data_IF_664446558902
#
_entry.id   IF_664446558902
#
_cell.length_a   1.000
_cell.length_b   1.000
_cell.length_c   1.000
_cell.angle_alpha   90.00
_cell.angle_beta   90.00
_cell.angle_gamma   90.00
#
_symmetry.space_group_name_H-M   'P 1'
#
loop_
_entity.id
_entity.type
_entity.pdbx_description
1 polymer ?
#
# COMPACT_ATOMS: atom_id res chain seq x y z
N UNK A 1 3.81 7.36 49.34
CA UNK A 1 3.80 6.00 47.86
C UNK A 1 2.46 6.28 47.11
N UNK A 2 2.91 7.30 45.99
CA UNK A 2 1.69 7.44 44.97
C UNK A 2 1.83 5.86 43.79
N UNK A 3 0.44 5.36 43.91
CA UNK A 3 0.14 4.14 43.41
C UNK A 3 0.36 5.03 42.09
N UNK A 4 1.04 3.86 41.07
CA UNK A 4 0.78 4.31 39.50
C UNK A 4 0.10 3.43 38.85
N UNK A 5 -1.36 4.15 38.49
CA UNK A 5 -2.32 3.62 37.89
C UNK A 5 -2.09 3.28 36.70
N UNK A 6 -1.36 2.26 35.79
CA UNK A 6 -1.83 1.72 34.70
C UNK A 6 -3.38 1.76 34.29
N UNK A 7 -3.47 2.41 33.50
CA UNK A 7 -4.78 1.95 32.57
C UNK A 7 -4.75 0.89 32.05
N UNK A 8 -5.37 -0.36 32.25
CA UNK A 8 -5.27 -1.29 31.31
C UNK A 8 -6.15 -1.03 30.13
N UNK A 9 -5.35 -1.19 28.96
CA UNK A 9 -6.10 -0.92 27.46
C UNK A 9 -6.46 -2.30 27.57
N UNK A 10 -7.42 -2.43 27.48
CA UNK A 10 -8.49 -4.02 27.13
C UNK A 10 -7.73 -4.49 25.36
N UNK A 11 -7.09 -5.18 25.63
CA UNK A 11 -6.17 -5.77 24.49
C UNK A 11 -7.30 -6.83 23.94
N UNK A 12 -7.88 -7.26 24.61
CA UNK A 12 -8.86 -8.34 23.71
C UNK A 12 -10.19 -7.48 22.88
N UNK A 13 -10.50 -5.89 23.06
CA UNK A 13 -11.47 -5.45 22.10
C UNK A 13 -10.93 -5.15 20.72
N UNK A 14 -9.48 -5.94 20.83
CA UNK A 14 -9.25 -5.11 19.20
C UNK A 14 -9.37 -6.46 18.16
N UNK A 15 -10.38 -6.41 17.79
CA UNK A 15 -11.16 -6.95 16.32
C UNK A 15 -10.66 -6.85 15.26
N UNK A 16 -9.77 -7.99 14.29
CA UNK A 16 -8.56 -7.46 13.26
C UNK A 16 -9.98 -7.31 12.53
N UNK A 17 -10.45 -6.14 11.78
CA UNK A 17 -11.42 -5.68 10.82
C UNK A 17 -11.60 -6.74 10.20
N UNK A 18 -12.65 -6.84 9.82
CA UNK A 18 -13.00 -8.01 8.36
C UNK A 18 -13.24 -7.39 7.40
N UNK A 19 -12.38 -8.17 6.41
CA UNK A 19 -12.18 -7.92 4.85
C UNK A 19 -13.85 -8.70 4.26
N UNK A 20 -14.47 -7.91 3.59
CA UNK A 20 -15.46 -8.47 2.82
C UNK A 20 -15.75 -7.38 1.11
N UNK A 21 -16.84 -8.12 0.50
CA UNK A 21 -17.06 -7.41 -0.86
C UNK A 21 -18.75 -7.67 -0.82
N UNK A 22 -19.28 -6.11 -0.23
CA UNK A 22 -21.02 -6.13 -0.69
C UNK A 22 -21.11 -6.50 -1.91
N UNK A 23 -22.46 -7.08 -1.67
CA UNK A 23 -23.12 -7.13 -3.15
C UNK A 23 -23.09 -6.65 -4.23
N UNK A 24 -23.23 -5.28 -4.15
CA UNK A 24 -22.98 -3.71 -5.07
C UNK A 24 -21.56 -2.86 -5.24
N UNK A 25 -20.80 -3.83 -4.42
CA UNK A 25 -19.40 -3.23 -4.54
C UNK A 25 -18.62 -4.05 -5.51
N UNK A 26 -17.77 -3.47 -6.18
CA UNK A 26 -16.87 -4.23 -7.30
C UNK A 26 -15.16 -4.43 -6.21
N UNK A 27 -15.19 -3.76 -5.03
CA UNK A 27 -13.75 -3.97 -4.05
C UNK A 27 -14.58 -4.84 -2.92
N UNK A 28 -13.31 -4.81 -2.68
CA UNK A 28 -13.29 -5.87 -0.95
C UNK A 28 -13.24 -4.39 -0.08
N UNK A 29 -13.91 -4.23 1.22
CA UNK A 29 -13.88 -3.61 2.08
C UNK A 29 -13.22 -3.92 2.73
N UNK A 30 -12.12 -2.40 3.57
CA UNK A 30 -11.21 -2.95 4.65
C UNK A 30 -11.83 -2.31 6.06
N UNK A 31 -12.62 -3.19 6.58
CA UNK A 31 -13.33 -3.10 7.85
C UNK A 31 -14.52 -2.51 7.87
N UNK A 32 -15.51 -2.32 8.57
CA UNK A 32 -16.95 -2.27 8.46
C UNK A 32 -17.22 -0.93 7.41
N UNK A 33 -15.90 -0.01 7.70
CA UNK A 33 -16.51 1.43 7.01
C UNK A 33 -15.65 1.99 6.28
N UNK A 34 -14.76 0.70 5.84
CA UNK A 34 -13.99 0.34 4.43
C UNK A 34 -12.88 1.72 5.15
N UNK A 35 -12.22 2.02 5.76
CA UNK A 35 -11.63 3.09 6.56
C UNK A 35 -10.35 2.63 7.42
N UNK A 36 -9.94 0.98 7.43
CA UNK A 36 -9.02 0.09 8.16
C UNK A 36 -7.15 1.34 7.90
N UNK A 37 -7.28 0.87 6.89
CA UNK A 37 -5.81 1.17 6.40
C UNK A 37 -5.72 2.80 6.56
N UNK A 38 -6.23 3.72 6.79
CA UNK A 38 -6.38 5.46 7.11
C UNK A 38 -6.43 5.17 8.53
N UNK A 39 -7.11 4.57 9.47
CA UNK A 39 -6.57 4.28 10.94
C UNK A 39 -5.33 3.31 11.40
N UNK A 40 -4.40 2.90 10.69
CA UNK A 40 -2.99 2.52 10.73
C UNK A 40 -2.23 3.28 10.26
N UNK A 41 -2.31 4.97 9.51
CA UNK A 41 -1.86 5.51 9.03
C UNK A 41 -2.32 6.55 10.23
N UNK A 42 -3.06 6.87 10.90
CA UNK A 42 -3.55 7.73 12.22
C UNK A 42 -2.61 7.52 13.26
N UNK A 43 -2.71 6.03 13.53
CA UNK A 43 -1.81 5.59 14.41
C UNK A 43 -0.18 5.46 14.52
N UNK A 44 0.20 5.24 13.29
CA UNK A 44 1.71 5.92 12.85
C UNK A 44 1.86 7.15 13.10
N UNK A 45 1.09 8.12 12.87
CA UNK A 45 0.83 9.78 13.14
C UNK A 45 0.96 10.01 14.34
N UNK A 46 0.21 9.35 15.35
CA UNK A 46 -0.04 9.70 16.94
C UNK A 46 0.75 8.69 18.07
N UNK A 47 0.75 7.79 17.46
CA UNK A 47 2.04 6.99 18.34
C UNK A 47 3.20 7.34 18.13
N UNK A 48 4.32 7.95 19.06
CA UNK A 48 5.63 8.15 18.88
C UNK A 48 6.42 6.96 18.69
N UNK A 49 5.76 6.12 19.53
CA UNK A 49 6.67 4.64 19.72
C UNK A 49 6.27 3.93 18.92
N UNK A 50 5.58 3.82 17.81
CA UNK A 50 5.23 3.32 17.12
C UNK A 50 5.93 3.92 15.59
N UNK A 51 5.40 5.02 15.60
CA UNK A 51 6.21 5.77 14.96
C UNK A 51 7.82 5.19 14.55
N UNK A 52 8.82 5.92 15.99
CA UNK A 52 9.61 5.89 15.80
C UNK A 52 10.56 3.92 14.89
N UNK A 53 9.51 3.06 16.15
CA UNK A 53 9.41 1.42 15.45
C UNK A 53 9.72 1.13 14.11
N UNK A 54 8.80 1.78 13.64
CA UNK A 54 8.27 1.74 11.64
C UNK A 54 9.68 2.80 10.85
N UNK A 55 9.65 3.78 11.52
CA UNK A 55 10.62 4.12 10.99
C UNK A 55 12.35 4.42 11.17
N UNK A 56 12.61 3.31 12.12
CA UNK A 56 13.69 2.66 12.72
C UNK A 56 14.20 1.53 11.71
N UNK A 57 12.91 0.47 11.41
CA UNK A 57 12.85 -0.86 10.34
C UNK A 57 12.80 -0.03 9.24
N UNK A 58 12.58 1.00 8.65
CA UNK A 58 12.59 1.13 7.61
C UNK A 58 13.66 1.46 7.02
N UNK A 59 14.46 2.92 7.94
CA UNK A 59 15.80 3.08 7.54
C UNK A 59 17.00 1.58 7.62
N UNK A 60 16.89 0.52 8.30
CA UNK A 60 17.29 -0.36 8.49
C UNK A 60 16.94 -1.77 6.95
N UNK A 61 16.25 -1.82 6.85
CA UNK A 61 15.84 -2.34 5.40
C UNK A 61 16.02 -1.54 4.07
N UNK A 62 15.98 0.19 3.92
CA UNK A 62 16.20 1.00 3.08
C UNK A 62 18.06 0.68 2.74
N UNK A 63 18.56 0.54 4.03
CA UNK A 63 20.08 0.43 4.37
C UNK A 63 20.83 1.58 3.30
N UNK A 64 21.10 1.58 2.09
CA UNK A 64 21.97 2.44 1.55
C UNK A 64 21.36 2.44 0.22
N UNK A 65 20.38 1.84 -0.01
CA UNK A 65 19.05 2.49 -1.21
C UNK A 65 19.33 1.37 -2.34
N UNK A 66 18.77 1.60 -3.35
CA UNK A 66 19.15 0.63 -4.67
C UNK A 66 20.10 0.81 -5.29
N UNK A 67 20.71 -0.66 -5.37
CA UNK A 67 22.19 -0.53 -6.27
C UNK A 67 21.26 -1.52 -7.62
N UNK A 68 21.16 -0.97 -8.50
CA UNK A 68 20.68 -1.68 -9.68
C UNK A 68 21.58 -1.29 -11.20
N UNK A 69 22.52 -2.14 -11.60
CA UNK A 69 22.87 -1.91 -12.71
C UNK A 69 22.49 -2.38 -13.80
N UNK A 70 22.77 -0.98 -15.36
CA UNK A 70 21.96 -1.14 -16.81
C UNK A 70 20.82 -0.34 -16.46
N UNK A 71 20.64 -0.06 -15.28
CA UNK A 71 18.74 1.06 -15.48
C UNK A 71 18.73 2.50 -15.32
N UNK A 72 20.03 2.85 -15.70
CA UNK A 72 20.34 4.21 -15.28
C UNK A 72 19.02 5.73 -14.90
N UNK A 73 18.85 5.15 -15.89
CA UNK A 73 17.38 5.96 -16.63
C UNK A 73 16.24 6.07 -15.47
N UNK A 74 15.57 4.85 -15.49
CA UNK A 74 14.51 4.54 -14.70
C UNK A 74 15.05 4.55 -13.28
N UNK A 75 16.05 4.40 -12.63
CA UNK A 75 16.19 4.73 -11.32
C UNK A 75 16.72 6.27 -11.32
N UNK A 76 17.23 7.05 -12.45
CA UNK A 76 17.04 8.62 -11.58
C UNK A 76 15.75 9.34 -11.49
N UNK A 77 15.26 8.35 -12.75
CA UNK A 77 13.57 9.20 -13.49
C UNK A 77 12.56 8.24 -13.17
N UNK A 78 12.10 7.67 -12.03
CA UNK A 78 11.22 6.55 -12.20
C UNK A 78 9.87 7.10 -12.69
N UNK A 79 9.30 8.41 -12.34
CA UNK A 79 8.49 9.38 -13.06
C UNK A 79 8.66 10.83 -13.01
N UNK A 80 7.82 11.74 -13.24
CA UNK A 80 7.80 13.49 -13.24
C UNK A 80 8.73 13.87 -11.89
N UNK A 81 8.33 13.05 -10.51
CA UNK A 81 7.86 13.59 -9.11
C UNK A 81 9.16 12.57 -8.71
N UNK A 82 9.56 11.62 -8.65
CA UNK A 82 10.26 10.26 -8.11
C UNK A 82 11.41 9.88 -8.27
N UNK A 83 12.69 9.48 -7.81
CA UNK A 83 13.39 8.50 -8.13
C UNK A 83 12.98 7.48 -8.02
N UNK A 84 13.38 6.07 -8.71
CA UNK A 84 13.18 4.67 -8.14
C UNK A 84 13.68 4.46 -6.48
N UNK A 85 14.67 5.01 -6.46
CA UNK A 85 15.11 4.98 -5.11
C UNK A 85 14.03 5.89 -4.36
N UNK A 86 13.52 6.43 -4.10
CA UNK A 86 12.61 7.32 -3.34
C UNK A 86 11.17 6.59 -3.46
N UNK A 87 10.72 5.81 -4.43
CA UNK A 87 9.65 4.98 -4.77
C UNK A 87 9.77 3.67 -3.64
N UNK A 88 10.78 2.93 -3.99
CA UNK A 88 11.49 2.17 -3.41
C UNK A 88 11.43 2.48 -1.79
N UNK A 89 11.98 3.35 -1.08
CA UNK A 89 11.71 4.03 0.38
C UNK A 89 10.04 4.08 0.65
N UNK A 90 9.49 4.56 -0.37
CA UNK A 90 7.80 4.52 0.09
C UNK A 90 7.25 3.36 0.13
N UNK A 91 7.60 2.44 -0.58
CA UNK A 91 7.46 0.63 -0.68
C UNK A 91 7.65 0.25 0.73
N UNK A 92 8.69 -0.03 0.62
CA UNK A 92 9.08 -0.05 2.54
C UNK A 92 8.46 0.30 3.37
N UNK A 93 8.22 1.42 3.81
CA UNK A 93 7.09 1.93 4.67
C UNK A 93 5.23 1.27 4.62
N UNK A 94 4.96 1.14 3.47
CA UNK A 94 3.81 0.70 3.32
C UNK A 94 3.88 -1.00 3.33
N UNK A 95 4.98 -1.79 3.00
CA UNK A 95 5.10 -2.65 3.12
C UNK A 95 5.10 -2.99 5.12
N UNK A 96 5.75 -2.04 6.15
CA UNK A 96 5.93 -2.14 7.71
C UNK A 96 4.45 -1.87 8.04
N UNK A 97 3.55 -1.21 7.27
CA UNK A 97 2.65 -0.31 8.09
C UNK A 97 1.36 -1.42 7.13
N UNK A 98 1.22 -2.03 6.35
CA UNK A 98 0.04 -2.84 5.87
C UNK A 98 0.26 -4.23 5.72
N UNK A 99 1.61 -4.51 5.56
CA UNK A 99 2.04 -5.96 5.18
C UNK A 99 1.82 -5.74 3.25
N UNK A 100 2.09 -4.37 2.43
CA UNK A 100 2.31 -5.07 0.96
C UNK A 100 2.10 -3.57 0.74
N UNK A 101 2.44 -3.06 -0.59
CA UNK A 101 2.83 -2.01 -1.79
C UNK A 101 2.29 -2.24 -2.76
N UNK A 102 2.03 -0.98 -3.74
CA UNK A 102 1.32 -0.58 -4.94
C UNK A 102 1.79 0.18 -5.66
N UNK A 103 1.87 -0.32 -7.17
CA UNK A 103 2.76 0.42 -8.01
C UNK A 103 1.68 0.94 -9.03
N UNK A 104 2.31 1.95 -9.66
CA UNK A 104 1.28 1.81 -10.76
C UNK A 104 2.43 1.86 -11.92
N UNK A 105 1.98 1.18 -12.85
CA UNK A 105 3.10 0.57 -14.27
C UNK A 105 1.99 1.63 -15.75
N UNK A 106 3.20 2.46 -15.73
CA UNK A 106 2.63 2.86 -16.94
C UNK A 106 3.55 2.38 -18.16
N UNK A 107 3.08 1.75 -18.79
CA UNK A 107 3.53 1.54 -20.44
C UNK A 107 3.31 2.73 -21.70
N UNK A 108 4.55 2.77 -22.30
CA UNK A 108 4.80 3.69 -23.41
C UNK A 108 3.86 3.28 -24.45
N UNK A 109 3.60 4.48 -25.04
CA UNK A 109 2.38 3.78 -26.49
C UNK A 109 2.36 2.51 -27.00
N UNK A 110 3.72 2.36 -27.47
CA UNK A 110 4.04 1.21 -28.19
C UNK A 110 3.59 -0.37 -27.55
N UNK A 111 4.18 -0.19 -26.42
CA UNK A 111 3.74 -1.49 -25.53
C UNK A 111 5.41 -1.95 -24.94
N UNK A 112 6.12 -1.81 -25.86
CA UNK A 112 7.86 -2.09 -25.56
C UNK A 112 8.33 -2.46 -24.20
N UNK A 113 8.13 -0.92 -23.80
CA UNK A 113 8.94 -0.37 -22.42
C UNK A 113 7.92 -0.04 -21.42
N UNK A 114 8.55 0.11 -19.88
CA UNK A 114 7.84 1.05 -18.98
C UNK A 114 7.87 2.76 -19.33
N UNK A 115 7.00 3.22 -19.16
CA UNK A 115 7.42 4.79 -19.41
C UNK A 115 7.19 5.09 -18.34
N UNK A 116 7.08 4.80 -17.17
CA UNK A 116 6.70 5.63 -15.76
C UNK A 116 6.28 4.81 -14.96
N UNK A 117 6.84 4.67 -13.45
CA UNK A 117 6.33 4.14 -12.39
C UNK A 117 5.98 5.19 -11.34
N UNK A 118 4.82 4.86 -10.96
CA UNK A 118 4.57 5.77 -9.68
C UNK A 118 3.97 4.83 -8.33
N UNK A 119 4.79 5.45 -7.38
CA UNK A 119 4.44 5.00 -5.84
C UNK A 119 2.55 5.08 -5.81
N UNK A 120 1.87 3.92 -5.27
CA UNK A 120 0.31 4.54 -4.96
C UNK A 120 -0.20 4.16 -3.64
N UNK A 121 -0.06 4.85 -2.96
CA UNK A 121 -0.43 5.24 -1.63
C UNK A 121 -1.44 4.44 -1.02
N UNK A 122 -1.41 2.55 -0.57
CA UNK A 122 -2.30 1.56 -0.43
C UNK A 122 -2.90 2.11 0.60
N UNK A 123 -3.08 3.32 1.15
CA UNK A 123 -4.80 3.45 2.00
C UNK A 123 -5.82 3.74 1.50
N UNK A 124 -5.18 4.21 -0.40
CA UNK A 124 -6.21 4.63 -0.94
C UNK A 124 -6.80 3.73 -1.87
N UNK A 125 -6.05 2.27 -2.18
CA UNK A 125 -5.88 1.37 -2.67
C UNK A 125 -7.43 -0.05 -2.00
N UNK A 126 -8.07 -0.27 -3.13
CA UNK A 126 -8.69 -1.49 -2.53
C UNK A 126 -8.70 -2.13 -3.91
N UNK A 127 -8.67 -3.80 -3.44
CA UNK A 127 -8.94 -4.78 -4.90
C UNK A 127 -10.24 -5.39 -5.04
N UNK A 128 -10.65 -6.17 -6.17
CA UNK A 128 -11.65 -7.10 -6.20
C UNK A 128 -11.07 -8.21 -5.26
N UNK A 129 -12.21 -9.39 -5.23
CA UNK A 129 -11.98 -10.91 -5.02
C UNK A 129 -10.26 -11.30 -5.20
N UNK A 130 -10.66 -11.20 -6.76
CA UNK A 130 -9.92 -12.19 -7.38
C UNK A 130 -8.27 -11.21 -7.84
N UNK A 131 -8.23 -10.03 -7.36
CA UNK A 131 -7.38 -9.23 -6.99
C UNK A 131 -6.40 -9.47 -8.44
N UNK A 132 -7.91 -8.88 -9.54
CA UNK A 132 -7.59 -8.93 -11.17
C UNK A 132 -8.17 -7.35 -11.50
N UNK A 133 -8.17 -6.48 -10.13
CA UNK A 133 -8.25 -5.08 -10.87
C UNK A 133 -8.64 -4.31 -9.47
N UNK A 134 -7.96 -2.93 -9.56
CA UNK A 134 -7.83 -2.35 -8.53
C UNK A 134 -8.47 -0.88 -8.52
N UNK A 135 -9.15 -0.49 -6.95
CA UNK A 135 -9.83 0.36 -7.67
C UNK A 135 -9.00 1.87 -6.49
N UNK A 136 -9.23 2.69 -6.90
CA UNK A 136 -8.25 3.81 -6.19
C UNK A 136 -9.23 4.78 -6.05
N UNK A 137 -9.25 5.66 -4.97
CA UNK A 137 -10.08 6.74 -4.28
C UNK A 137 -9.42 7.50 -3.28
N UNK A 138 -8.95 8.94 -3.76
CA UNK A 138 -8.49 10.03 -2.90
C UNK A 138 -8.97 9.89 -1.27
N UNK A 139 -10.10 9.35 -1.16
CA UNK A 139 -11.36 10.32 -0.36
C UNK A 139 -12.12 8.72 -0.11
N UNK A 140 -12.21 7.82 0.74
CA UNK A 140 -12.78 6.44 1.06
C UNK A 140 -14.06 7.00 1.84
N UNK A 141 -13.73 8.08 2.84
CA UNK A 141 -14.46 8.25 3.80
C UNK A 141 -15.90 9.14 3.13
N UNK A 142 -16.03 10.06 1.62
CA UNK A 142 -16.70 10.73 0.59
C UNK A 142 -17.51 9.60 -0.10
N UNK A 143 -18.49 9.75 -0.16
CA UNK A 143 -19.27 8.61 -0.86
C UNK A 143 -19.35 9.18 -2.67
N UNK A 144 -19.13 10.46 -2.54
CA UNK A 144 -19.16 11.18 -3.52
C UNK A 144 -17.92 11.23 -4.40
N UNK A 145 -16.84 10.82 -3.74
CA UNK A 145 -15.42 10.93 -4.44
C UNK A 145 -15.57 9.41 -5.85
N UNK A 146 -14.69 10.27 -6.64
CA UNK A 146 -14.27 9.20 -7.99
C UNK A 146 -14.06 8.36 -7.71
N UNK A 147 -14.46 6.93 -8.13
CA UNK A 147 -13.20 6.01 -7.94
C UNK A 147 -13.16 5.41 -9.67
N UNK A 148 -11.27 5.61 -9.66
CA UNK A 148 -10.75 5.17 -10.78
C UNK A 148 -11.11 3.52 -10.40
N UNK A 149 -11.00 2.84 -11.23
CA UNK A 149 -10.71 1.34 -12.11
C UNK A 149 -9.37 1.06 -12.39
N UNK A 150 -8.02 0.16 -12.28
CA UNK A 150 -7.20 -0.22 -13.11
C UNK A 150 -7.10 -1.67 -13.03
N UNK A 151 -6.77 -2.19 -14.00
CA UNK A 151 -6.11 -3.77 -14.53
C UNK A 151 -4.62 -4.36 -13.73
N UNK A 152 -5.03 -5.57 -13.17
CA UNK A 152 -3.48 -6.39 -12.40
C UNK A 152 -2.69 -5.71 -13.40
N UNK A 153 -1.37 -5.38 -13.04
CA UNK A 153 -0.18 -5.41 -13.91
C UNK A 153 0.17 -7.06 -14.72
N UNK A 154 0.16 -6.97 -15.54
CA UNK A 154 0.74 -8.20 -16.96
C UNK A 154 1.81 -7.45 -18.48
N UNK A 155 2.85 -8.57 -17.71
CA UNK A 155 3.94 -8.17 -18.42
C UNK A 155 3.72 -8.23 -20.16
N UNK A 156 2.49 -9.26 -20.21
CA UNK A 156 2.24 -9.61 -21.84
C UNK A 156 1.24 -8.82 -22.44
N UNK A 157 0.11 -8.12 -21.28
CA UNK A 157 -0.21 -6.76 -21.96
C UNK A 157 -0.10 -5.75 -21.46
N UNK A 158 1.24 -5.46 -22.37
CA UNK A 158 1.68 -4.11 -22.15
C UNK A 158 1.04 -2.51 -22.63
N UNK A 159 0.02 -2.69 -21.98
CA UNK A 159 -0.73 -1.22 -22.47
C UNK A 159 -1.48 -0.18 -20.98
N UNK A 160 -1.20 1.41 -21.63
CA UNK A 160 -1.83 1.90 -20.94
C UNK A 160 -1.18 1.63 -19.11
N UNK A 161 -2.04 2.20 -18.06
CA UNK A 161 -1.70 2.16 -16.73
C UNK A 161 -2.10 0.99 -15.98
N UNK A 162 -1.17 -0.12 -15.66
CA UNK A 162 -1.67 -0.99 -14.83
C UNK A 162 -1.16 -1.06 -12.97
N UNK A 163 -1.69 -2.06 -12.39
CA UNK A 163 -1.00 -1.46 -10.93
C UNK A 163 -0.60 -3.08 -10.72
N UNK A 164 0.75 -3.01 -10.58
CA UNK A 164 1.47 -3.84 -9.93
C UNK A 164 1.01 -4.17 -8.09
N UNK A 165 0.84 -4.69 -7.60
CA UNK A 165 0.20 -5.44 -6.17
C UNK A 165 1.07 -6.11 -5.55
N UNK A 166 1.82 -6.02 -4.22
CA UNK A 166 2.83 -7.13 -3.73
C UNK A 166 1.79 -7.12 -2.42
N UNK A 167 1.94 -8.22 -1.71
CA UNK A 167 1.50 -8.61 -0.38
C UNK A 167 2.30 -9.16 0.11
N UNK A 168 2.45 -9.50 1.52
CA UNK A 168 3.21 -10.33 2.41
C UNK A 168 2.70 -11.80 2.25
N UNK A 169 3.69 -12.58 1.99
CA UNK A 169 3.21 -13.80 2.30
C UNK A 169 2.10 -14.61 3.34
N UNK A 170 1.34 -14.84 3.60
CA UNK A 170 0.84 -15.60 4.76
C UNK A 170 0.83 -16.93 4.93
N UNK A 171 1.19 -17.92 5.56
CA UNK A 171 1.19 -19.43 5.62
C UNK A 171 -0.22 -19.51 6.44
N UNK A 172 -0.84 -20.32 4.78
CA UNK A 172 -2.60 -21.05 5.81
C UNK A 172 -2.16 -21.25 7.03
N UNK A 173 -3.00 -21.13 8.11
CA UNK A 173 -3.06 -21.47 9.36
C UNK A 173 -4.41 -22.39 9.29
N UNK A 174 -3.27 -23.98 9.27
CA UNK A 174 -4.48 -25.20 8.92
C UNK A 174 -5.05 -25.30 10.78
N UNK A 175 -6.24 -25.14 10.79
CA UNK A 175 -7.14 -24.83 11.99
C UNK A 175 -7.35 -26.65 11.88
#
# INVERSE_FOLDING_TARGET
MSRINFAGHDIDKYKTPDFYQEKNKKYVNFGSDNLYPLYLVDLFNRSAKHNAILTGKQTYVYGSGLKIEGVWDLFANANRFDSLDEIFNKCILDKLLYGGYALQIIWDRVGESIAEIYHMDFSKIRSNVDNTEFYFNNEWADPKSKIKSYKVFNPEKKQGAQIYYYRDYRPAVTT
#
